data_IF_198386476894
#
_entry.id   IF_198386476894
#
_cell.length_a   1.000
_cell.length_b   1.000
_cell.length_c   1.000
_cell.angle_alpha   90.00
_cell.angle_beta   90.00
_cell.angle_gamma   90.00
#
_symmetry.space_group_name_H-M   'P 1'
#
loop_
_entity.id
_entity.type
_entity.pdbx_description
1 polymer ?
#
# COMPACT_ATOMS: atom_id res chain seq x y z
N UNK A 1 -8.59 46.69 37.60
CA UNK A 1 -8.95 47.16 36.32
C UNK A 1 -7.74 46.19 35.61
N UNK A 2 -8.68 45.49 34.30
CA UNK A 2 -8.37 45.10 32.88
C UNK A 2 -6.89 43.96 33.02
N UNK A 3 -7.23 42.55 32.93
CA UNK A 3 -8.21 41.99 32.54
C UNK A 3 -8.20 41.72 31.09
N UNK A 4 -7.36 41.73 30.72
CA UNK A 4 -7.18 40.98 28.86
C UNK A 4 -6.04 40.12 28.87
N UNK A 5 -6.64 38.66 29.19
CA UNK A 5 -6.57 37.55 29.16
C UNK A 5 -6.98 37.40 27.51
N UNK A 6 -6.63 36.89 26.60
CA UNK A 6 -7.37 36.31 25.32
C UNK A 6 -8.26 35.06 25.50
N UNK A 7 -9.67 35.05 25.54
CA UNK A 7 -10.77 34.27 25.72
C UNK A 7 -10.63 34.42 24.35
N UNK A 8 -9.97 34.54 23.29
CA UNK A 8 -10.32 34.77 21.69
C UNK A 8 -9.75 33.21 21.01
N UNK A 9 -9.64 31.99 21.58
CA UNK A 9 -8.71 31.06 20.83
C UNK A 9 -9.79 29.30 20.96
N UNK A 10 -11.26 30.02 21.81
CA UNK A 10 -11.99 28.97 22.20
C UNK A 10 -12.90 28.60 22.04
N UNK A 11 -13.66 29.18 20.59
CA UNK A 11 -15.00 28.66 20.05
C UNK A 11 -14.52 28.27 18.76
N UNK A 12 -13.43 27.50 18.44
CA UNK A 12 -13.72 26.69 16.89
C UNK A 12 -14.92 26.00 17.15
N UNK A 13 -16.25 26.34 16.94
CA UNK A 13 -17.13 25.17 16.64
C UNK A 13 -16.74 23.66 15.84
N UNK A 14 -16.45 22.81 16.93
CA UNK A 14 -16.25 21.42 16.41
C UNK A 14 -16.64 20.77 14.93
N UNK A 15 -15.70 20.60 13.80
CA UNK A 15 -16.47 20.61 12.39
C UNK A 15 -16.53 18.94 12.84
N UNK A 16 -17.71 18.64 13.03
CA UNK A 16 -18.02 16.53 12.94
C UNK A 16 -17.98 16.07 11.55
N UNK A 17 -17.59 17.00 10.71
CA UNK A 17 -17.73 16.04 9.05
C UNK A 17 -17.63 14.63 8.89
N UNK A 18 -16.06 14.54 9.44
CA UNK A 18 -15.35 13.08 9.92
C UNK A 18 -16.10 12.26 10.28
N UNK A 19 -16.64 12.12 11.66
CA UNK A 19 -17.60 11.52 12.28
C UNK A 19 -19.02 11.38 11.37
N UNK A 20 -19.24 12.26 10.97
CA UNK A 20 -20.52 11.99 10.54
C UNK A 20 -20.46 11.57 9.07
N UNK A 21 -19.48 11.24 8.22
CA UNK A 21 -19.05 10.71 7.36
C UNK A 21 -19.35 9.09 7.71
N UNK A 22 -18.13 8.57 8.64
CA UNK A 22 -18.22 7.59 9.35
C UNK A 22 -19.55 6.58 9.67
N UNK A 23 -19.96 7.21 10.68
CA UNK A 23 -21.47 7.10 10.86
C UNK A 23 -22.60 6.58 9.60
N UNK A 24 -22.43 7.73 8.73
CA UNK A 24 -23.73 7.56 7.54
C UNK A 24 -23.24 6.85 6.72
N UNK A 25 -22.22 6.34 6.42
CA UNK A 25 -21.26 5.48 5.80
C UNK A 25 -21.52 3.88 5.98
N UNK A 26 -21.40 3.79 7.40
CA UNK A 26 -21.50 2.63 7.95
C UNK A 26 -23.24 2.20 7.93
N UNK A 27 -23.67 3.39 8.42
CA UNK A 27 -25.43 3.40 8.74
C UNK A 27 -25.69 2.78 7.66
N UNK A 28 -25.41 3.70 5.99
CA UNK A 28 -25.95 3.47 4.91
C UNK A 28 -25.75 1.92 3.95
N UNK A 29 -24.24 1.95 4.36
CA UNK A 29 -23.59 0.13 4.02
C UNK A 29 -24.14 -0.78 4.55
N UNK A 30 -24.14 -0.72 5.54
CA UNK A 30 -24.57 -1.93 6.57
C UNK A 30 -25.59 -1.20 7.90
N UNK A 31 -27.11 -1.48 7.64
CA UNK A 31 -27.69 -0.74 9.22
C UNK A 31 -27.96 -1.70 9.59
N UNK A 32 -27.94 -3.01 9.29
CA UNK A 32 -28.19 -4.04 10.23
C UNK A 32 -27.31 -4.43 11.25
N UNK A 33 -25.92 -3.72 11.16
CA UNK A 33 -24.76 -4.37 11.59
C UNK A 33 -24.24 -5.54 11.78
N UNK A 34 -24.05 -6.25 10.25
CA UNK A 34 -23.63 -7.77 9.74
C UNK A 34 -22.31 -7.88 10.08
N UNK A 35 -21.24 -8.32 10.42
CA UNK A 35 -20.28 -8.97 10.50
C UNK A 35 -19.20 -8.76 9.02
N UNK A 36 -19.45 -7.79 7.99
CA UNK A 36 -19.22 -8.04 6.85
C UNK A 36 -17.83 -6.83 6.42
N UNK A 37 -17.98 -5.37 7.42
CA UNK A 37 -16.78 -4.99 6.15
C UNK A 37 -15.89 -5.34 7.52
N UNK A 38 -14.63 -5.60 7.22
CA UNK A 38 -13.36 -5.85 7.38
C UNK A 38 -12.33 -4.64 7.26
N UNK A 39 -10.97 -4.07 8.27
CA UNK A 39 -10.92 -3.29 8.13
C UNK A 39 -10.06 -2.74 6.59
N UNK A 40 -9.73 -3.57 5.78
CA UNK A 40 -9.26 -3.29 4.32
C UNK A 40 -10.35 -2.47 3.60
N UNK A 41 -11.48 -3.27 3.81
CA UNK A 41 -12.77 -2.86 3.31
C UNK A 41 -13.26 -1.41 3.23
N UNK A 42 -13.32 -1.29 5.06
CA UNK A 42 -13.22 0.22 5.28
C UNK A 42 -12.31 1.37 4.96
N UNK A 43 -10.87 1.12 4.65
CA UNK A 43 -9.72 1.93 4.28
C UNK A 43 -10.19 2.41 2.68
N UNK A 44 -10.70 1.12 2.17
CA UNK A 44 -10.78 1.41 0.58
C UNK A 44 -12.23 2.00 0.34
N UNK A 45 -13.18 1.74 0.66
CA UNK A 45 -14.25 2.87 0.94
C UNK A 45 -13.78 4.11 0.93
N UNK A 46 -13.55 3.91 2.20
CA UNK A 46 -13.38 6.06 2.92
C UNK A 46 -12.26 6.42 1.91
N UNK A 47 -11.08 6.06 1.05
CA UNK A 47 -10.08 6.23 0.04
C UNK A 47 -10.90 7.21 -1.26
N UNK A 48 -11.99 6.45 -1.99
CA UNK A 48 -12.19 6.82 -2.53
C UNK A 48 -13.69 7.89 -2.45
N UNK A 49 -14.02 7.60 -1.30
CA UNK A 49 -14.91 8.35 -0.76
C UNK A 49 -14.34 10.27 -0.38
N UNK A 50 -13.49 9.97 0.73
CA UNK A 50 -12.92 10.77 0.53
C UNK A 50 -12.32 11.88 -0.54
N UNK A 51 -11.78 11.65 -1.65
CA UNK A 51 -10.94 11.39 -3.21
C UNK A 51 -12.79 12.11 -3.61
N UNK A 52 -13.82 11.51 -3.72
CA UNK A 52 -14.86 12.34 -4.22
C UNK A 52 -15.64 13.44 -3.65
N UNK A 53 -15.48 13.20 -2.47
CA UNK A 53 -15.47 14.66 -1.62
C UNK A 53 -14.85 15.69 -1.84
N UNK A 54 -13.32 15.70 -2.53
CA UNK A 54 -12.75 16.72 -2.04
C UNK A 54 -12.39 17.11 -3.27
N UNK A 55 -13.07 16.25 -4.82
CA UNK A 55 -13.60 16.70 -5.75
C UNK A 55 -14.95 17.77 -5.84
N UNK A 56 -15.26 17.25 -5.35
CA UNK A 56 -16.64 18.30 -5.26
C UNK A 56 -16.54 19.97 -4.18
N UNK A 57 -15.07 19.30 -3.59
CA UNK A 57 -15.20 20.89 -2.47
C UNK A 57 -15.54 21.15 -1.27
N UNK A 58 -15.39 19.24 -0.65
CA UNK A 58 -15.71 19.24 0.61
C UNK A 58 -14.95 18.03 0.97
N UNK A 59 -13.66 18.90 2.04
CA UNK A 59 -12.91 17.97 2.79
C UNK A 59 -12.91 17.66 4.46
N UNK A 60 -13.32 16.44 4.52
CA UNK A 60 -13.99 15.77 5.83
C UNK A 60 -12.62 15.64 6.65
N UNK A 61 -11.24 16.05 6.28
CA UNK A 61 -9.99 15.98 7.04
C UNK A 61 -9.79 14.26 7.57
N UNK A 62 -9.73 13.63 6.49
CA UNK A 62 -9.59 11.72 6.66
C UNK A 62 -8.53 12.00 6.62
N UNK A 63 -7.44 11.42 7.81
CA UNK A 63 -6.13 11.04 8.08
C UNK A 63 -6.14 9.97 7.03
N UNK A 64 -5.20 10.27 6.32
CA UNK A 64 -4.52 8.73 5.22
C UNK A 64 -3.52 8.62 5.00
N UNK A 65 -2.76 7.12 4.64
CA UNK A 65 -1.43 7.93 4.16
C UNK A 65 -1.35 6.39 2.94
N UNK A 66 -0.89 6.45 1.95
CA UNK A 66 -0.84 4.84 1.01
C UNK A 66 0.37 4.08 2.05
N UNK A 67 0.20 2.53 1.77
CA UNK A 67 1.21 1.74 2.83
C UNK A 67 0.83 0.55 1.87
N UNK A 68 1.46 -0.25 1.47
CA UNK A 68 1.60 -1.69 1.14
C UNK A 68 0.52 -2.19 0.05
N UNK A 69 -0.69 -1.97 0.52
CA UNK A 69 -2.27 -2.66 -0.01
C UNK A 69 -2.92 -1.40 -0.67
N UNK A 70 -2.26 -0.01 -0.74
CA UNK A 70 -2.67 1.26 -0.87
C UNK A 70 -2.91 2.28 0.02
N UNK A 71 -4.13 3.03 0.02
CA UNK A 71 -4.57 4.10 0.98
C UNK A 71 -4.98 3.16 2.29
N UNK A 72 -4.26 3.59 3.69
CA UNK A 72 -5.32 3.09 5.30
C UNK A 72 -4.69 4.25 5.81
N UNK A 73 -5.82 4.22 7.49
CA UNK A 73 -5.57 5.20 8.26
C UNK A 73 -5.60 4.15 9.19
N UNK A 74 -3.94 4.81 10.54
CA UNK A 74 -3.89 4.68 11.80
C UNK A 74 -5.56 4.80 12.33
N UNK A 75 -5.92 3.42 12.86
CA UNK A 75 -7.37 3.45 13.95
C UNK A 75 -6.87 4.21 15.48
N UNK A 76 -5.60 4.24 15.63
CA UNK A 76 -5.01 5.31 16.91
C UNK A 76 -4.94 6.40 16.54
N UNK A 77 -4.94 6.80 15.59
CA UNK A 77 -4.61 8.31 15.14
C UNK A 77 -6.04 8.81 15.16
N UNK A 78 -6.95 8.02 14.52
CA UNK A 78 -8.58 8.17 14.77
C UNK A 78 -9.02 8.59 16.10
N UNK A 79 -8.40 7.52 16.88
CA UNK A 79 -8.86 7.20 18.32
C UNK A 79 -8.43 8.85 19.28
N UNK A 80 -7.74 9.70 18.59
CA UNK A 80 -6.95 11.07 18.84
C UNK A 80 -7.78 12.18 18.38
N UNK A 81 -8.36 11.47 16.82
CA UNK A 81 -9.06 13.11 16.37
C UNK A 81 -10.29 13.36 16.11
N UNK A 82 -10.93 12.22 16.87
CA UNK A 82 -12.19 11.75 17.32
C UNK A 82 -12.92 11.77 18.73
N UNK A 83 -13.81 12.94 19.03
CA UNK A 83 -14.43 12.96 20.28
C UNK A 83 -14.13 11.92 21.06
N UNK A 84 -14.72 10.83 20.72
CA UNK A 84 -15.82 9.06 21.22
C UNK A 84 -14.17 8.07 21.21
N UNK A 85 -13.12 8.67 20.26
CA UNK A 85 -12.42 7.98 19.53
C UNK A 85 -13.24 6.55 18.84
N UNK A 86 -12.31 5.99 18.00
CA UNK A 86 -12.77 5.36 16.53
C UNK A 86 -12.67 3.60 17.18
N UNK A 87 -11.93 2.98 17.57
CA UNK A 87 -11.57 1.67 18.26
C UNK A 87 -13.16 0.98 19.05
N UNK A 88 -12.93 2.10 20.31
CA UNK A 88 -14.04 1.49 21.34
C UNK A 88 -15.82 1.70 20.78
N UNK A 89 -15.83 2.45 19.63
CA UNK A 89 -17.18 2.50 19.02
C UNK A 89 -17.67 1.57 17.31
N UNK A 90 -16.29 1.68 16.56
CA UNK A 90 -16.89 1.32 15.19
C UNK A 90 -16.24 -0.35 15.07
N UNK A 91 -14.71 -0.59 15.51
CA UNK A 91 -14.37 -1.92 15.51
C UNK A 91 -14.12 -2.93 16.77
N UNK A 92 -14.88 -4.31 16.31
CA UNK A 92 -15.02 -5.02 17.44
C UNK A 92 -13.63 -6.12 17.54
N UNK A 93 -12.71 -6.05 16.71
CA UNK A 93 -11.46 -6.54 16.50
C UNK A 93 -11.36 -7.54 15.70
N UNK A 94 -12.15 -7.43 14.53
CA UNK A 94 -12.17 -7.64 12.98
C UNK A 94 -12.81 -7.10 12.01
N UNK A 95 -13.96 -6.42 12.78
CA UNK A 95 -15.09 -5.98 11.73
C UNK A 95 -15.37 -4.62 12.06
N UNK A 96 -15.44 -3.52 11.20
CA UNK A 96 -15.90 -2.21 11.32
C UNK A 96 -17.69 -2.12 11.41
N UNK A 97 -18.25 -1.45 12.28
CA UNK A 97 -19.77 -1.85 12.58
C UNK A 97 -20.08 -0.32 12.45
N UNK A 98 -21.11 -0.35 12.37
CA UNK A 98 -22.52 1.13 12.53
C UNK A 98 -22.37 0.84 14.24
N UNK A 99 -22.06 2.01 15.18
CA UNK A 99 -22.32 2.01 16.24
C UNK A 99 -23.97 1.97 16.99
N UNK A 100 -23.38 1.20 18.17
CA UNK A 100 -24.83 1.03 19.09
C UNK A 100 -25.22 2.97 19.49
N UNK A 101 -24.38 3.37 19.66
CA UNK A 101 -24.58 4.87 20.06
C UNK A 101 -24.00 5.87 19.23
N UNK A 102 -24.60 6.36 18.41
CA UNK A 102 -24.13 7.55 17.80
C UNK A 102 -24.67 9.01 17.99
N UNK A 103 -24.02 9.95 17.58
CA UNK A 103 -24.35 11.30 18.10
C UNK A 103 -25.45 11.70 16.38
N UNK A 104 -26.09 12.79 17.48
CA UNK A 104 -27.73 12.54 17.13
C UNK A 104 -27.79 14.11 15.99
N UNK A 105 -26.70 14.71 16.93
CA UNK A 105 -26.40 16.04 16.21
C UNK A 105 -25.26 16.53 16.14
N UNK A 106 -24.94 16.16 14.34
CA UNK A 106 -23.78 16.85 13.69
C UNK A 106 -23.60 18.21 13.74
N UNK A 107 -22.69 19.03 14.16
CA UNK A 107 -22.31 19.95 13.83
C UNK A 107 -21.96 20.20 12.19
N UNK A 108 -22.00 19.62 11.20
CA UNK A 108 -21.58 19.83 9.84
C UNK A 108 -22.43 20.89 9.24
N UNK A 109 -22.37 21.62 8.12
CA UNK A 109 -22.50 22.80 7.07
C UNK A 109 -23.54 21.91 6.31
N UNK A 110 -25.18 22.45 6.34
CA UNK A 110 -25.61 21.29 5.41
C UNK A 110 -25.47 21.44 4.27
N UNK A 111 -24.80 22.22 3.72
CA UNK A 111 -24.30 21.91 1.90
C UNK A 111 -23.61 21.25 1.93
N UNK A 112 -22.53 20.78 3.07
CA UNK A 112 -21.64 19.57 2.59
C UNK A 112 -22.36 18.46 3.28
N UNK A 113 -23.36 18.71 3.82
CA UNK A 113 -24.19 17.28 4.81
C UNK A 113 -24.97 16.57 3.39
N UNK A 114 -25.41 17.18 2.29
CA UNK A 114 -26.07 17.09 1.35
C UNK A 114 -24.82 16.64 0.36
N UNK A 115 -23.94 16.66 0.24
CA UNK A 115 -23.04 16.55 -0.80
C UNK A 115 -21.95 15.00 0.14
N UNK A 116 -22.47 14.69 1.36
CA UNK A 116 -21.77 13.92 1.72
C UNK A 116 -22.32 12.51 1.85
N UNK A 117 -24.18 12.49 2.01
CA UNK A 117 -24.93 11.81 1.73
C UNK A 117 -25.02 11.45 0.39
N UNK A 118 -24.73 12.24 -0.52
CA UNK A 118 -24.98 11.90 -2.02
C UNK A 118 -24.02 11.48 -2.44
N UNK A 119 -22.94 11.54 -2.06
CA UNK A 119 -21.94 10.73 -2.70
C UNK A 119 -21.46 9.25 -1.54
N UNK A 120 -22.14 9.30 -0.61
CA UNK A 120 -21.95 7.63 0.21
C UNK A 120 -23.47 7.06 0.00
N UNK A 121 -24.16 7.45 -0.63
CA UNK A 121 -25.71 6.73 -1.51
C UNK A 121 -25.17 6.45 -2.79
N UNK A 122 -24.46 7.03 -3.35
CA UNK A 122 -23.20 6.51 -5.08
C UNK A 122 -22.78 5.79 -5.09
N UNK A 123 -21.79 5.70 -3.53
CA UNK A 123 -20.68 4.88 -3.40
C UNK A 123 -21.02 3.10 -3.25
N UNK A 124 -22.32 3.26 -2.02
CA UNK A 124 -23.56 2.15 -1.14
C UNK A 124 -23.65 1.65 -2.65
N UNK A 125 -24.30 2.11 -3.73
CA UNK A 125 -25.39 1.70 -4.90
C UNK A 125 -24.01 0.51 -5.83
N UNK A 126 -23.23 1.50 -5.65
CA UNK A 126 -22.07 0.24 -6.37
C UNK A 126 -21.72 -0.52 -5.98
N UNK A 127 -21.15 -0.64 -4.59
CA UNK A 127 -20.81 -1.91 -4.55
C UNK A 127 -21.59 -2.91 -2.45
N UNK A 128 -22.52 -1.81 -2.37
CA UNK A 128 -23.11 -3.10 -1.30
C UNK A 128 -23.72 -4.48 -1.06
N UNK A 129 -23.80 -4.71 -2.69
CA UNK A 129 -24.82 -5.89 -3.19
C UNK A 129 -24.13 -6.57 -4.38
N UNK A 130 -23.03 -6.27 -4.54
CA UNK A 130 -21.98 -7.31 -5.65
C UNK A 130 -21.02 -8.05 -5.04
N UNK A 131 -21.44 -9.49 -4.96
CA UNK A 131 -20.69 -10.91 -4.88
C UNK A 131 -19.39 -10.23 -4.66
N UNK A 132 -18.83 -9.67 -5.66
CA UNK A 132 -17.06 -9.35 -5.92
C UNK A 132 -16.87 -7.88 -5.00
N UNK A 133 -17.65 -7.38 -4.28
CA UNK A 133 -17.23 -5.87 -4.21
C UNK A 133 -15.72 -5.30 -3.56
N UNK A 134 -15.09 -6.79 -3.04
CA UNK A 134 -14.12 -6.24 -2.54
C UNK A 134 -12.92 -6.04 -3.47
N UNK A 135 -13.05 -7.07 -4.52
CA UNK A 135 -12.37 -6.91 -5.86
C UNK A 135 -12.24 -5.35 -6.55
N UNK A 136 -13.35 -5.11 -6.74
CA UNK A 136 -14.02 -3.96 -7.20
C UNK A 136 -13.39 -2.94 -7.15
N UNK A 137 -13.50 -2.94 -5.36
CA UNK A 137 -13.43 -1.71 -4.48
C UNK A 137 -11.61 -1.62 -4.43
N UNK A 138 -10.89 -3.09 -4.29
CA UNK A 138 -9.27 -2.65 -4.39
C UNK A 138 -9.02 -2.02 -6.23
N UNK A 139 -9.78 -2.55 -6.85
CA UNK A 139 -9.49 -2.19 -8.29
C UNK A 139 -9.37 -0.55 -8.23
N UNK A 140 -11.10 0.11 -8.04
CA UNK A 140 -11.19 1.12 -8.09
C UNK A 140 -10.46 2.10 -7.04
N UNK A 141 -10.13 1.69 -5.89
CA UNK A 141 -8.97 2.85 -4.98
C UNK A 141 -7.48 2.98 -5.44
N UNK A 142 -7.16 1.62 -6.13
CA UNK A 142 -5.70 1.64 -7.11
C UNK A 142 -5.94 2.72 -7.70
N UNK A 143 -6.90 2.62 -9.38
CA UNK A 143 -7.45 3.56 -9.98
C UNK A 143 -7.42 5.19 -10.13
N UNK A 144 -8.34 5.14 -8.56
CA UNK A 144 -8.53 6.34 -8.12
C UNK A 144 -7.43 7.72 -7.65
N UNK A 145 -6.63 6.34 -6.96
CA UNK A 145 -5.45 6.61 -5.62
C UNK A 145 -4.09 6.65 -6.07
N UNK A 146 -3.93 5.61 -6.30
CA UNK A 146 -2.35 5.41 -6.94
C UNK A 146 -1.56 6.28 -7.08
N UNK A 147 -0.64 6.66 -6.11
CA UNK A 147 0.12 7.23 -6.22
C UNK A 147 1.20 7.36 -7.80
N UNK A 148 2.13 6.56 -8.03
CA UNK A 148 2.35 5.71 -9.09
C UNK A 148 2.12 4.61 -10.15
N UNK A 149 1.84 4.36 -11.23
CA UNK A 149 1.60 3.17 -11.73
C UNK A 149 2.36 2.59 -11.44
N UNK A 150 3.77 2.53 -11.29
CA UNK A 150 4.15 1.74 -10.37
C UNK A 150 3.34 0.71 -9.33
N UNK A 151 3.04 1.33 -8.08
CA UNK A 151 2.30 0.73 -7.35
C UNK A 151 1.28 0.10 -7.57
N UNK A 152 0.92 -0.30 -8.93
CA UNK A 152 -0.39 -0.89 -9.62
C UNK A 152 0.19 -2.11 -10.06
N UNK A 153 1.29 -1.86 -10.80
CA UNK A 153 2.22 -2.91 -11.41
C UNK A 153 2.64 -3.76 -10.52
N UNK A 154 3.16 -3.60 -9.69
CA UNK A 154 3.85 -4.18 -8.28
C UNK A 154 2.88 -4.76 -7.44
N UNK A 155 1.77 -3.96 -7.84
CA UNK A 155 0.39 -5.39 -6.58
C UNK A 155 0.26 -6.44 -8.17
N UNK A 156 0.11 -6.30 -9.34
CA UNK A 156 0.27 -7.21 -10.13
C UNK A 156 1.48 -8.61 -10.36
N UNK A 157 2.69 -7.93 -9.60
CA UNK A 157 3.30 -8.53 -9.56
C UNK A 157 3.68 -9.19 -8.05
N UNK A 158 3.05 -9.14 -7.07
CA UNK A 158 2.13 -9.53 -6.07
C UNK A 158 1.54 -10.45 -6.23
N UNK A 159 0.69 -10.55 -6.71
CA UNK A 159 -0.40 -11.26 -6.89
C UNK A 159 0.05 -12.35 -7.95
N UNK A 160 0.84 -12.54 -8.65
CA UNK A 160 1.36 -13.45 -9.76
C UNK A 160 2.77 -14.43 -8.27
N UNK A 161 3.53 -13.28 -8.14
CA UNK A 161 4.29 -14.48 -7.13
C UNK A 161 3.76 -14.95 -5.94
N UNK A 162 2.53 -14.78 -5.27
CA UNK A 162 1.43 -15.37 -4.33
C UNK A 162 0.82 -16.25 -4.73
N UNK A 163 0.03 -16.63 -5.85
CA UNK A 163 -0.21 -17.49 -6.59
C UNK A 163 0.46 -18.43 -6.92
N UNK A 164 -0.55 -19.94 -6.34
CA UNK A 164 0.20 -20.79 -6.51
C UNK A 164 -0.53 -22.00 -7.88
N UNK A 165 1.03 -22.04 -8.32
CA UNK A 165 0.45 -22.29 -9.85
C UNK A 165 -0.68 -22.59 -10.32
N UNK A 166 -0.94 -21.47 -11.09
CA UNK A 166 -2.00 -21.24 -12.20
C UNK A 166 -1.66 -21.99 -13.49
N UNK A 167 -2.63 -22.29 -13.84
CA UNK A 167 -2.80 -23.25 -15.85
C UNK A 167 -2.92 -21.63 -16.19
N UNK A 168 -1.70 -20.75 -16.10
CA UNK A 168 -1.96 -19.43 -17.00
C UNK A 168 -1.66 -20.23 -18.47
N UNK A 169 -2.00 -19.45 -19.60
CA UNK A 169 -1.37 -19.58 -20.66
C UNK A 169 -0.11 -19.64 -20.63
N UNK A 170 0.82 -18.51 -20.33
CA UNK A 170 1.90 -18.62 -20.17
C UNK A 170 2.50 -19.35 -18.92
N UNK A 171 3.92 -19.60 -18.82
CA UNK A 171 4.61 -19.88 -17.59
C UNK A 171 4.78 -19.03 -16.86
N UNK A 172 4.82 -19.07 -15.31
CA UNK A 172 5.00 -17.62 -14.28
C UNK A 172 6.30 -17.07 -14.71
N UNK A 173 7.51 -17.44 -15.16
CA UNK A 173 8.75 -16.72 -15.40
C UNK A 173 8.32 -15.88 -16.54
N UNK A 174 7.52 -15.92 -17.46
CA UNK A 174 7.42 -15.29 -18.52
C UNK A 174 6.64 -13.89 -18.12
N UNK A 175 5.65 -13.94 -17.41
CA UNK A 175 5.01 -13.12 -16.94
C UNK A 175 5.52 -12.22 -15.92
N UNK A 176 6.25 -12.99 -15.35
CA UNK A 176 7.15 -12.15 -13.94
C UNK A 176 8.51 -11.15 -14.81
N UNK A 177 8.36 -11.73 -16.23
CA UNK A 177 10.12 -10.56 -16.70
C UNK A 177 9.68 -9.66 -17.44
N UNK A 178 8.10 -9.63 -17.99
CA UNK A 178 7.78 -8.38 -18.59
C UNK A 178 6.75 -7.50 -17.45
N UNK A 179 6.29 -7.69 -16.08
CA UNK A 179 6.35 -7.50 -15.13
C UNK A 179 7.21 -6.83 -14.23
N UNK A 180 8.77 -7.45 -14.85
CA UNK A 180 9.73 -6.53 -14.25
C UNK A 180 10.23 -5.32 -15.57
N UNK A 181 10.04 -5.64 -16.35
CA UNK A 181 10.86 -4.54 -17.05
C UNK A 181 9.82 -3.49 -16.98
N UNK A 182 8.38 -3.47 -17.28
CA UNK A 182 7.67 -2.48 -16.57
C UNK A 182 7.77 -1.58 -15.37
N UNK A 183 8.12 -2.42 -14.41
CA UNK A 183 8.56 -2.15 -13.14
C UNK A 183 9.57 -1.27 -12.83
N UNK A 184 10.69 -1.48 -14.22
CA UNK A 184 12.15 -0.95 -14.41
C UNK A 184 11.69 0.73 -14.81
N UNK A 185 10.66 0.31 -15.69
CA UNK A 185 9.97 1.36 -16.70
C UNK A 185 9.82 2.99 -15.90
N UNK A 186 8.41 2.39 -15.13
CA UNK A 186 7.51 2.83 -14.45
C UNK A 186 8.45 3.22 -12.97
N UNK A 187 9.42 2.79 -12.51
CA UNK A 187 9.93 3.38 -11.22
C UNK A 187 9.71 4.87 -11.03
N UNK A 188 9.43 5.57 -9.57
CA UNK A 188 9.59 6.96 -9.85
C UNK A 188 10.92 7.34 -9.09
N UNK A 189 11.40 7.41 -9.77
CA UNK A 189 13.23 7.78 -9.54
C UNK A 189 13.40 9.40 -8.94
N UNK A 190 12.79 10.29 -9.77
CA UNK A 190 12.54 11.72 -9.22
C UNK A 190 11.95 11.84 -7.32
N UNK A 191 11.24 10.65 -6.75
CA UNK A 191 10.54 10.67 -6.37
C UNK A 191 11.67 9.70 -4.96
N UNK A 192 12.24 8.80 -5.27
CA UNK A 192 12.91 8.06 -4.28
C UNK A 192 14.29 7.93 -5.00
N UNK A 193 15.75 8.81 -5.04
CA UNK A 193 16.24 8.48 -6.10
C UNK A 193 17.19 7.58 -5.09
N UNK A 194 17.17 7.34 -3.85
CA UNK A 194 18.02 6.54 -3.06
C UNK A 194 17.51 5.06 -2.99
N UNK A 195 16.64 4.99 -3.50
CA UNK A 195 16.21 3.45 -3.75
C UNK A 195 16.47 2.95 -4.91
N UNK A 196 17.23 3.58 -6.06
CA UNK A 196 17.14 3.18 -7.78
C UNK A 196 18.44 2.08 -7.81
N UNK A 197 19.57 2.03 -6.99
CA UNK A 197 20.13 1.14 -7.02
C UNK A 197 19.92 -0.30 -5.92
N UNK A 198 18.81 0.28 -5.26
CA UNK A 198 18.13 -0.87 -4.39
C UNK A 198 17.24 -1.77 -5.55
N UNK A 199 16.67 -0.90 -6.19
CA UNK A 199 15.62 -1.06 -7.36
C UNK A 199 16.03 -1.81 -8.53
N UNK A 200 17.20 -1.61 -9.03
CA UNK A 200 18.17 -2.22 -10.01
C UNK A 200 18.46 -3.31 -9.39
N UNK A 201 19.29 -3.75 -8.01
CA UNK A 201 19.70 -5.12 -7.29
C UNK A 201 18.49 -5.78 -7.42
N UNK A 202 17.32 -5.33 -6.44
CA UNK A 202 15.95 -6.51 -6.75
C UNK A 202 15.94 -6.80 -7.94
N UNK A 203 15.74 -6.08 -9.24
CA UNK A 203 15.55 -6.41 -10.27
C UNK A 203 16.28 -7.55 -10.85
N UNK A 204 17.63 -7.37 -10.88
CA UNK A 204 19.09 -8.34 -11.69
C UNK A 204 18.62 -9.69 -10.35
N UNK A 205 18.82 -9.71 -9.20
CA UNK A 205 18.37 -10.24 -7.84
C UNK A 205 17.02 -11.64 -8.36
N UNK A 206 16.29 -10.95 -8.73
CA UNK A 206 14.84 -11.88 -9.01
C UNK A 206 14.76 -12.49 -10.59
N UNK A 207 15.53 -11.71 -11.40
CA UNK A 207 15.68 -12.70 -12.43
C UNK A 207 17.03 -13.69 -12.42
N UNK A 208 17.51 -13.54 -11.58
CA UNK A 208 18.61 -14.39 -10.99
C UNK A 208 17.75 -15.71 -10.47
N UNK A 209 16.69 -15.13 -9.90
CA UNK A 209 15.64 -16.19 -9.07
C UNK A 209 14.91 -16.80 -10.74
N UNK A 210 14.67 -16.37 -11.24
CA UNK A 210 13.87 -16.62 -12.08
C UNK A 210 14.28 -17.64 -13.04
N UNK A 211 15.69 -17.23 -13.38
CA UNK A 211 16.63 -18.54 -13.91
C UNK A 211 17.00 -19.92 -13.00
N UNK A 212 16.88 -19.65 -11.83
CA UNK A 212 17.33 -20.80 -10.99
C UNK A 212 16.50 -21.89 -11.00
N UNK A 213 16.57 -23.33 -11.59
CA UNK A 213 16.04 -24.14 -11.75
C UNK A 213 15.35 -25.18 -10.23
N UNK A 214 14.82 -24.51 -9.29
CA UNK A 214 14.94 -25.18 -8.02
C UNK A 214 13.37 -24.98 -7.37
N UNK A 215 12.92 -26.09 -6.60
CA UNK A 215 11.80 -26.05 -5.85
C UNK A 215 11.52 -24.82 -4.97
N UNK A 216 12.97 -24.23 -4.79
CA UNK A 216 13.11 -22.87 -3.77
C UNK A 216 12.52 -21.55 -4.89
N UNK A 217 12.73 -21.67 -5.61
CA UNK A 217 12.41 -20.24 -6.62
C UNK A 217 11.18 -19.55 -5.83
N UNK A 218 10.17 -20.20 -5.68
CA UNK A 218 8.88 -19.21 -5.28
C UNK A 218 9.46 -18.62 -3.91
N UNK A 219 10.19 -19.46 -2.62
CA UNK A 219 10.13 -19.06 -1.17
C UNK A 219 10.90 -17.40 -1.62
N UNK A 220 12.27 -17.51 -2.83
CA UNK A 220 13.24 -16.32 -3.03
C UNK A 220 12.40 -15.29 -3.50
N UNK A 221 11.11 -15.84 -4.57
CA UNK A 221 10.76 -14.46 -5.10
C UNK A 221 9.89 -14.14 -4.05
N UNK A 222 9.40 -14.48 -2.91
CA UNK A 222 8.59 -14.31 -1.57
C UNK A 222 9.69 -13.03 -0.39
N UNK A 223 10.26 -13.58 -0.74
CA UNK A 223 11.73 -12.88 -0.01
C UNK A 223 12.12 -11.90 -0.88
N UNK A 224 12.20 -11.25 -1.79
CA UNK A 224 13.23 -10.34 -2.69
C UNK A 224 11.69 -9.38 -2.35
N UNK A 225 10.70 -10.11 -3.23
CA UNK A 225 8.51 -8.82 -3.27
C UNK A 225 9.04 -8.19 -1.72
N UNK A 226 9.13 -9.20 -0.81
CA UNK A 226 8.65 -8.22 0.43
C UNK A 226 9.90 -7.59 0.56
N UNK A 227 10.92 -7.72 0.84
CA UNK A 227 12.58 -6.85 1.23
C UNK A 227 11.85 -5.39 0.25
N UNK A 228 11.49 -5.84 -0.84
CA UNK A 228 11.68 -4.36 -1.69
C UNK A 228 10.86 -3.42 -1.53
N UNK A 229 9.31 -4.39 -1.64
CA UNK A 229 7.72 -3.41 -1.56
C UNK A 229 7.84 -2.49 -0.16
N UNK A 230 8.55 -3.41 1.28
CA UNK A 230 8.11 -2.94 2.37
C UNK A 230 9.04 -1.38 2.34
N UNK A 231 10.62 -1.44 1.95
CA UNK A 231 11.44 -0.22 1.97
C UNK A 231 10.48 1.31 1.12
N UNK A 232 9.93 0.80 -0.19
CA UNK A 232 9.43 1.28 -0.88
C UNK A 232 8.26 1.69 -0.62
N UNK A 233 7.31 0.73 0.36
CA UNK A 233 6.16 1.42 0.92
C UNK A 233 5.96 2.14 1.95
N UNK A 234 7.42 2.35 2.64
CA UNK A 234 7.72 3.35 4.09
C UNK A 234 8.41 4.55 3.29
N UNK A 235 8.55 4.82 2.44
CA UNK A 235 9.29 6.32 1.37
C UNK A 235 7.60 6.61 0.96
N UNK A 236 6.81 5.83 0.33
CA UNK A 236 5.54 6.46 -0.28
C UNK A 236 4.56 7.09 0.88
N UNK A 237 4.66 6.22 2.32
CA UNK A 237 4.07 6.75 3.25
C UNK A 237 4.66 8.04 3.69
N UNK A 238 5.57 8.10 3.63
CA UNK A 238 6.26 9.03 4.29
C UNK A 238 5.79 10.77 3.27
N UNK A 239 5.75 10.28 1.78
CA UNK A 239 5.60 11.17 0.90
C UNK A 239 3.91 11.45 1.10
N UNK A 240 3.29 10.37 0.67
CA UNK A 240 1.56 10.13 0.40
C UNK A 240 0.82 10.12 1.52
N UNK A 241 1.39 11.29 2.28
CA UNK A 241 -0.20 10.77 3.66
C UNK A 241 -0.58 12.50 3.64
N UNK A 242 -2.19 12.64 4.30
CA UNK A 242 -2.51 13.28 4.51
C UNK A 242 -3.36 13.37 6.16
N UNK A 243 -3.22 14.49 6.76
CA UNK A 243 -3.87 14.94 7.84
C UNK A 243 -2.80 14.50 9.16
N UNK A 244 -2.12 14.01 8.78
CA UNK A 244 -0.98 13.81 10.12
C UNK A 244 -0.38 14.80 10.47
N UNK A 245 -0.02 15.33 11.66
CA UNK A 245 1.04 15.81 12.70
C UNK A 245 2.20 15.67 11.64
N UNK A 246 3.16 17.00 11.71
CA UNK A 246 4.42 16.58 11.08
C UNK A 246 5.74 16.11 11.90
N UNK A 247 5.51 15.81 13.47
CA UNK A 247 6.33 14.78 14.14
C UNK A 247 5.98 13.33 13.60
N UNK A 248 4.94 12.59 13.41
CA UNK A 248 4.50 11.25 12.41
C UNK A 248 5.34 11.05 11.28
N UNK A 249 5.12 12.18 10.63
CA UNK A 249 5.82 12.61 9.08
C UNK A 249 7.39 12.30 9.15
N UNK A 250 7.73 12.85 9.98
CA UNK A 250 9.49 13.18 10.03
C UNK A 250 9.79 11.89 11.07
N UNK A 251 8.69 11.13 12.16
CA UNK A 251 9.32 9.65 12.54
C UNK A 251 8.68 8.50 11.53
N UNK A 252 8.36 8.41 10.66
CA UNK A 252 7.84 7.86 9.08
C UNK A 252 9.10 7.80 8.19
N UNK A 253 9.86 9.03 7.95
CA UNK A 253 11.19 9.31 7.41
C UNK A 253 12.31 8.67 7.68
N UNK A 254 12.25 8.73 8.89
CA UNK A 254 13.35 8.20 9.86
C UNK A 254 13.96 6.77 9.53
N UNK A 255 12.50 6.22 9.92
CA UNK A 255 12.56 4.69 9.43
C UNK A 255 12.64 4.10 8.52
N UNK A 256 11.96 5.08 7.61
CA UNK A 256 12.45 4.75 5.75
C UNK A 256 13.75 4.87 5.84
N UNK A 257 14.65 5.47 6.16
CA UNK A 257 15.96 6.07 5.75
C UNK A 257 16.62 4.76 6.51
N UNK A 258 16.43 4.41 7.41
CA UNK A 258 17.00 3.70 8.27
C UNK A 258 16.72 2.33 7.80
N UNK A 259 15.75 2.02 7.30
CA UNK A 259 15.32 0.61 6.76
C UNK A 259 15.77 0.39 5.02
N UNK A 260 16.44 1.28 4.24
CA UNK A 260 17.19 1.60 2.98
C UNK A 260 18.58 0.48 3.01
N UNK A 261 19.77 1.12 4.16
CA UNK A 261 20.67 -0.17 4.38
C UNK A 261 20.71 -1.45 4.42
N UNK A 262 19.64 -1.58 5.66
CA UNK A 262 19.18 -3.12 5.86
C UNK A 262 18.56 -3.80 4.56
N UNK A 263 17.67 -3.18 3.45
CA UNK A 263 16.97 -4.05 2.77
C UNK A 263 18.27 -4.29 1.41
N UNK A 264 19.17 -3.25 1.18
CA UNK A 264 20.17 -3.43 0.34
C UNK A 264 20.95 -4.60 0.64
N UNK A 265 21.57 -4.40 2.06
CA UNK A 265 22.68 -5.86 2.17
C UNK A 265 21.70 -7.14 2.54
N UNK A 266 20.42 -7.15 2.70
CA UNK A 266 19.69 -8.42 2.65
C UNK A 266 19.42 -9.12 1.09
N UNK A 267 19.26 -7.92 0.17
CA UNK A 267 18.88 -8.38 -1.29
C UNK A 267 20.69 -9.22 -1.54
N UNK A 268 21.76 -8.11 -1.40
CA UNK A 268 23.09 -8.51 -1.38
C UNK A 268 23.34 -10.26 -0.92
N UNK A 269 23.46 -9.91 0.38
CA UNK A 269 22.89 -11.74 1.07
C UNK A 269 22.80 -12.35 0.12
N UNK A 270 21.37 -12.18 -0.40
CA UNK A 270 20.23 -13.57 -0.88
C UNK A 270 20.91 -13.72 -2.57
N UNK A 271 21.70 -12.58 -3.02
CA UNK A 271 21.97 -12.86 -4.26
C UNK A 271 23.28 -13.35 -4.33
N UNK A 272 24.40 -13.92 -2.98
CA UNK A 272 25.68 -14.22 -3.33
C UNK A 272 25.00 -16.11 -2.81
N UNK A 273 24.14 -16.17 -1.89
CA UNK A 273 23.42 -17.46 -1.34
C UNK A 273 22.91 -18.31 -2.95
N UNK A 274 22.13 -17.49 -3.92
CA UNK A 274 21.70 -17.99 -4.77
C UNK A 274 22.83 -18.51 -5.69
N UNK A 275 23.40 -17.74 -6.30
CA UNK A 275 25.01 -17.66 -7.20
C UNK A 275 25.83 -18.67 -6.41
N UNK A 276 25.96 -19.28 -4.81
CA UNK A 276 26.61 -20.51 -4.66
C UNK A 276 25.94 -21.69 -5.23
N UNK A 277 24.93 -21.36 -4.89
CA UNK A 277 23.89 -22.23 -4.63
C UNK A 277 23.76 -22.98 -6.42
N UNK A 278 23.93 -21.57 -7.26
CA UNK A 278 24.05 -22.21 -8.88
C UNK A 278 25.31 -22.46 -8.94
N UNK A 279 26.53 -21.87 -8.74
CA UNK A 279 28.05 -22.57 -9.07
C UNK A 279 28.31 -23.95 -8.15
N UNK A 280 27.11 -24.10 -7.61
CA UNK A 280 27.17 -26.09 -7.05
C UNK A 280 26.27 -26.89 -7.82
N UNK A 281 25.50 -26.22 -8.82
CA UNK A 281 24.75 -27.19 -9.40
C UNK A 281 26.15 -27.25 -10.08
N UNK A 282 26.55 -25.73 -11.49
CA UNK A 282 27.21 -26.15 -12.42
C UNK A 282 28.35 -26.14 -11.34
N UNK A 283 28.51 -27.19 -10.93
CA UNK A 283 29.95 -27.97 -10.65
C UNK A 283 30.67 -28.09 -11.94
N UNK A 284 31.24 -27.52 -12.21
CA UNK A 284 31.75 -26.59 -13.68
C UNK A 284 32.79 -28.08 -13.88
N UNK A 285 32.94 -28.86 -14.49
CA UNK A 285 33.83 -29.67 -15.54
C UNK A 285 34.59 -28.75 -15.66
N UNK A 286 35.65 -28.45 -14.39
CA UNK A 286 36.90 -28.01 -14.42
C UNK A 286 37.59 -28.35 -15.77
N UNK A 287 37.85 -29.29 -16.40
CA UNK A 287 38.11 -29.63 -17.63
C UNK A 287 37.40 -28.81 -18.91
N UNK A 288 35.95 -28.16 -18.95
CA UNK A 288 35.32 -27.99 -20.16
C UNK A 288 35.44 -26.39 -19.88
N UNK A 289 35.69 -25.67 -18.15
CA UNK A 289 35.91 -24.05 -18.18
C UNK A 289 37.34 -24.26 -18.62
N UNK A 290 38.14 -25.29 -18.28
CA UNK A 290 39.55 -25.08 -19.21
C UNK A 290 40.06 -24.79 -20.32
N UNK A 291 38.98 -26.17 -20.85
CA UNK A 291 38.99 -25.94 -22.69
C UNK A 291 38.05 -24.54 -23.37
N UNK A 292 37.36 -24.25 -22.81
CA UNK A 292 36.67 -23.10 -23.19
C UNK A 292 37.50 -22.10 -23.12
N UNK A 293 38.50 -21.74 -21.94
CA UNK A 293 39.09 -20.73 -21.32
C UNK A 293 40.94 -21.28 -22.66
N UNK A 294 41.03 -22.08 -22.69
CA UNK A 294 42.07 -22.48 -24.01
C UNK A 294 41.72 -22.25 -25.16
N UNK A 295 41.07 -22.94 -25.59
CA UNK A 295 40.12 -22.16 -27.30
C UNK A 295 39.92 -20.49 -27.02
N UNK A 296 39.70 -20.27 -26.34
CA UNK A 296 39.56 -18.21 -26.39
C UNK A 296 40.90 -17.85 -26.75
N UNK A 297 41.85 -18.16 -25.49
CA UNK A 297 42.87 -17.83 -25.80
C UNK A 297 43.72 -18.02 -27.09
N UNK A 298 43.43 -19.46 -28.01
CA UNK A 298 44.24 -19.59 -29.15
C UNK A 298 42.64 -19.13 -30.27
N UNK A 299 41.69 -18.09 -29.80
CA UNK A 299 41.64 -17.42 -31.21
C UNK A 299 42.27 -16.02 -30.77
N UNK A 300 43.10 -16.06 -30.12
CA UNK A 300 44.10 -14.11 -29.78
C UNK A 300 45.08 -14.70 -30.92
N UNK A 301 45.44 -15.50 -31.64
CA UNK A 301 47.07 -15.76 -32.52
C UNK A 301 46.57 -16.09 -34.02
#
# INVERSE_FOLDING_TARGET
MNGVRNQSLMNRVQDHSLEYTFDTLLKTFNPNRKPIMKKAHFYKMMDILDTKLRKQGVDIKYPSYWYRYGAVTDFSYLDQVLPKGFNGRYFDGEYILFPSSHRINYNVDPRRKVTIDSTINFICEKYRYTSDYIKLLKKDSYQLNSPYSFNTTFQEYIDIVNEPNQATLFPKEEVLEILLDRLLEEFPEDDFPELLDINLAWDDTTRLVLDYPDESKDHYLKILMNLFWSVYSKGIRSIYNRYFPADCVIHWQIEYEKSIPKVEKNIEKLRKEILLKQDRKFNTDEELVKKLLKAAYNLNV
#
